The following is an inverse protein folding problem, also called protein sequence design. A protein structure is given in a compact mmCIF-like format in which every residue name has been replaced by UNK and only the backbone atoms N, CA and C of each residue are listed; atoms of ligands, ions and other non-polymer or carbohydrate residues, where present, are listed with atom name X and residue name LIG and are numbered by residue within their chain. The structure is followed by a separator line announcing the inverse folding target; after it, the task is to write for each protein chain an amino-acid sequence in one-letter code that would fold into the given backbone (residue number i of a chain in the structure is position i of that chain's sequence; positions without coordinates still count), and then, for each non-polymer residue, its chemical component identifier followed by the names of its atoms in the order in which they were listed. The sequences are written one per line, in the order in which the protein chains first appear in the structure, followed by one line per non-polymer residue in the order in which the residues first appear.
data_IF_055669293740
#
_entry.id   IF_055669293740
#
_cell.length_a   1.000
_cell.length_b   1.000
_cell.length_c   1.000
_cell.angle_alpha   90.00
_cell.angle_beta   90.00
_cell.angle_gamma   90.00
#
_symmetry.space_group_name_H-M   'P 1'
#
loop_
_entity.id
_entity.type
_entity.pdbx_description
1 polymer ?
#
# COMPACT_ATOMS: atom_id res chain seq x y z
N UNK A 1 -17.35 19.20 -1.25
CA UNK A 1 -17.39 17.93 -1.59
C UNK A 1 -16.99 16.96 -2.36
N UNK A 2 -17.18 17.52 -3.61
CA UNK A 2 -16.55 17.22 -5.16
C UNK A 2 -15.04 17.13 -4.94
N UNK A 3 -14.32 18.88 -4.68
CA UNK A 3 -12.95 18.87 -4.28
C UNK A 3 -12.08 18.06 -3.48
N UNK A 4 -12.51 17.35 -2.28
CA UNK A 4 -12.16 16.91 -1.13
C UNK A 4 -12.18 15.65 -1.95
N UNK A 5 -12.66 14.91 -2.67
CA UNK A 5 -12.58 13.66 -3.04
C UNK A 5 -11.80 13.57 -4.78
N UNK A 6 -11.77 15.02 -5.28
CA UNK A 6 -10.87 14.65 -6.76
C UNK A 6 -9.02 14.95 -5.71
N UNK A 7 -8.97 15.86 -4.05
CA UNK A 7 -7.96 15.66 -3.54
C UNK A 7 -7.28 14.38 -3.01
N UNK A 8 -8.57 13.60 -2.15
CA UNK A 8 -8.14 12.06 -2.08
C UNK A 8 -8.25 11.19 -3.01
N UNK A 9 -8.37 11.72 -4.11
CA UNK A 9 -8.13 10.23 -5.69
C UNK A 9 -6.50 10.77 -5.28
N UNK A 10 -6.33 12.09 -5.95
CA UNK A 10 -4.81 12.41 -6.16
C UNK A 10 -3.32 11.89 -4.48
N UNK A 11 -3.93 12.10 -3.51
CA UNK A 11 -3.41 11.54 -2.31
C UNK A 11 -2.84 9.77 -2.35
N UNK A 12 -4.24 8.73 -2.98
CA UNK A 12 -4.12 7.88 -3.40
C UNK A 12 -3.72 7.23 -4.91
N UNK A 13 -3.48 8.43 -5.55
CA UNK A 13 -2.67 7.82 -6.82
C UNK A 13 -1.26 8.27 -6.15
N UNK A 14 -0.78 8.88 -5.80
CA UNK A 14 0.81 9.24 -4.74
C UNK A 14 0.95 7.87 -4.03
N UNK A 15 0.39 7.65 -3.14
CA UNK A 15 0.26 6.23 -2.25
C UNK A 15 0.85 4.70 -3.41
N UNK A 16 -0.07 4.91 -3.84
CA UNK A 16 -0.14 3.83 -5.40
C UNK A 16 1.23 3.75 -6.28
N UNK A 17 1.44 4.89 -6.66
CA UNK A 17 3.11 5.53 -7.15
C UNK A 17 3.80 4.75 -6.22
N UNK A 18 3.69 4.96 -4.97
CA UNK A 18 5.13 4.77 -3.67
C UNK A 18 5.19 3.11 -4.14
N UNK A 19 3.96 2.47 -3.54
CA UNK A 19 3.83 1.11 -3.49
C UNK A 19 4.52 0.63 -4.73
N UNK A 20 3.79 0.85 -6.33
CA UNK A 20 4.85 0.18 -7.84
C UNK A 20 6.17 0.79 -7.73
N UNK A 21 6.53 1.79 -7.28
CA UNK A 21 8.15 2.17 -7.95
C UNK A 21 9.05 1.41 -6.35
N UNK A 22 8.33 1.05 -5.27
CA UNK A 22 9.44 1.30 -4.42
C UNK A 22 9.71 -0.91 -4.27
N UNK A 23 10.72 -1.18 -4.00
CA UNK A 23 10.71 -2.50 -4.69
C UNK A 23 10.31 -3.51 -3.01
N UNK A 24 9.65 -4.13 -3.29
CA UNK A 24 8.75 -5.09 -1.53
C UNK A 24 9.66 -5.26 -0.56
N UNK A 25 11.13 -5.62 -1.11
CA UNK A 25 12.08 -5.71 0.54
C UNK A 25 11.98 -4.37 0.69
N UNK A 26 11.80 -3.11 -0.09
CA UNK A 26 11.77 -1.86 1.02
C UNK A 26 10.87 -1.50 1.66
N UNK A 27 9.42 -1.80 1.25
CA UNK A 27 8.31 -1.64 1.72
C UNK A 27 8.08 -1.84 2.99
N UNK A 28 8.44 -3.12 3.67
CA UNK A 28 8.07 -3.96 4.71
C UNK A 28 9.55 -4.93 5.05
N UNK A 29 9.88 -4.34 6.17
CA UNK A 29 11.37 -5.11 6.35
C UNK A 29 10.93 -6.23 7.32
N UNK A 30 11.28 -7.29 7.08
CA UNK A 30 11.16 -8.27 8.21
C UNK A 30 12.72 -8.60 9.34
N UNK A 31 12.07 -7.76 10.22
CA UNK A 31 12.83 -7.86 11.53
C UNK A 31 13.16 -9.50 11.70
N UNK A 32 13.89 -10.11 11.57
CA UNK A 32 14.72 -11.51 11.91
C UNK A 32 14.66 -11.86 13.56
N UNK A 33 14.75 -11.40 14.74
CA UNK A 33 14.74 -11.69 15.32
C UNK A 33 14.23 -10.65 16.83
N UNK A 34 14.08 -10.87 17.42
CA UNK A 34 14.04 -9.47 18.66
C UNK A 34 15.44 -8.53 19.14
N UNK A 35 16.59 -9.79 19.06
CA UNK A 35 17.69 -9.52 19.41
C UNK A 35 18.43 -8.24 18.44
N UNK A 36 17.43 -8.16 16.99
CA UNK A 36 17.96 -7.39 16.01
C UNK A 36 17.61 -5.84 16.18
N UNK A 37 16.36 -6.06 17.21
CA UNK A 37 15.23 -4.87 17.35
C UNK A 37 16.21 -4.19 18.71
N UNK A 38 17.01 -4.73 19.54
CA UNK A 38 17.60 -4.46 20.73
C UNK A 38 18.93 -3.30 20.44
N UNK A 39 19.56 -3.79 19.17
CA UNK A 39 20.45 -3.32 18.59
C UNK A 39 19.86 -1.66 18.20
N UNK A 40 19.25 -1.38 17.42
CA UNK A 40 18.45 -0.55 16.88
C UNK A 40 19.07 1.07 17.63
N UNK A 41 19.26 2.13 17.33
CA UNK A 41 18.94 3.19 17.94
C UNK A 41 17.53 3.71 17.40
N UNK A 42 17.34 4.99 18.67
CA UNK A 42 16.09 5.51 18.31
C UNK A 42 15.80 6.01 17.01
N UNK A 43 17.09 6.54 16.16
CA UNK A 43 16.13 7.22 15.01
C UNK A 43 16.04 6.16 13.89
N UNK A 44 16.90 5.13 14.06
CA UNK A 44 16.57 3.80 12.98
C UNK A 44 14.94 3.23 13.65
N UNK A 45 14.54 3.25 15.04
CA UNK A 45 13.38 2.22 15.79
C UNK A 45 12.22 3.55 14.62
N UNK A 46 12.59 4.55 14.43
CA UNK A 46 11.23 5.57 14.32
C UNK A 46 11.19 5.44 12.51
N UNK A 47 12.44 5.32 12.24
CA UNK A 47 12.67 5.09 10.25
C UNK A 47 11.72 3.62 9.93
N UNK A 48 11.76 2.47 10.73
CA UNK A 48 11.17 1.13 10.60
C UNK A 48 9.35 1.73 10.75
N UNK A 49 9.19 2.23 11.85
CA UNK A 49 7.72 2.62 12.24
C UNK A 49 7.24 3.07 11.59
N UNK A 50 7.92 4.29 10.88
CA UNK A 50 7.18 5.32 9.68
C UNK A 50 7.34 4.25 8.39
N UNK A 51 8.09 3.40 7.63
CA UNK A 51 7.64 2.48 6.70
C UNK A 51 6.54 1.46 6.97
N UNK A 52 6.25 1.03 8.28
CA UNK A 52 5.42 0.22 8.22
C UNK A 52 4.05 0.92 8.24
N UNK A 53 3.93 1.80 8.81
CA UNK A 53 2.85 3.08 8.98
C UNK A 53 2.71 3.51 7.37
N UNK A 54 3.30 3.62 6.86
CA UNK A 54 3.23 4.10 5.25
C UNK A 54 2.92 3.15 4.43
N UNK A 55 3.36 1.95 4.45
CA UNK A 55 2.75 0.08 4.08
C UNK A 55 1.27 -0.11 4.47
N UNK A 56 0.94 -0.11 5.66
CA UNK A 56 -0.64 0.15 5.95
C UNK A 56 -1.42 1.51 5.55
N UNK A 57 -1.22 2.15 5.25
CA UNK A 57 -1.60 3.60 4.65
C UNK A 57 -1.72 3.16 2.99
N UNK A 58 -0.92 2.39 2.82
CA UNK A 58 -0.88 2.36 0.97
C UNK A 58 -1.77 1.13 0.94
N UNK A 59 -2.34 -0.04 1.69
CA UNK A 59 -3.17 -1.11 1.81
C UNK A 59 -4.42 -0.29 1.88
N UNK A 60 -4.57 0.92 2.68
CA UNK A 60 -5.87 1.40 3.30
C UNK A 60 -6.70 1.73 1.68
N UNK A 61 -5.53 2.75 0.95
CA UNK A 61 -5.17 3.13 -0.10
C UNK A 61 -6.22 2.35 -1.45
N UNK A 62 -5.24 1.59 -1.68
CA UNK A 62 -6.33 0.11 -2.41
C UNK A 62 -8.08 -0.36 -2.48
N UNK A 63 -7.78 -0.26 -0.79
CA UNK A 63 -8.99 -0.52 -0.68
C UNK A 63 -10.27 1.11 -0.60
N UNK A 64 -9.93 1.87 -0.45
CA UNK A 64 -10.33 3.19 -0.92
C UNK A 64 -10.71 3.51 -2.34
N UNK A 65 -9.28 3.36 -3.20
CA UNK A 65 -9.78 3.12 -4.59
C UNK A 65 -10.91 2.26 -4.95
N UNK A 66 -10.81 0.99 -4.67
CA UNK A 66 -11.65 -0.22 -4.81
C UNK A 66 -13.09 0.29 -4.48
N UNK A 67 -13.10 1.30 -3.42
CA UNK A 67 -14.39 1.31 -2.82
C UNK A 67 -15.04 2.98 -3.85
N UNK A 68 -14.00 3.30 -3.91
CA UNK A 68 -14.86 4.50 -4.71
C UNK A 68 -15.01 4.39 -6.60
N UNK A 69 -14.67 3.09 -6.94
CA UNK A 69 -14.48 2.51 -8.00
C UNK A 69 -15.93 1.40 -8.21
N UNK A 70 -16.26 0.86 -7.45
CA UNK A 70 -17.53 0.56 -7.16
C UNK A 70 -18.51 1.20 -6.76
N UNK A 71 -18.48 2.21 -6.30
CA UNK A 71 -19.70 3.50 -6.01
C UNK A 71 -19.70 4.50 -7.09
N UNK A 72 -18.58 4.23 -8.45
CA UNK A 72 -18.79 5.31 -9.43
C UNK A 72 -19.85 6.44 -9.72
N UNK A 73 -21.51 5.71 -9.30
CA UNK A 73 -22.53 6.38 -9.92
C UNK A 73 -22.92 7.67 -8.48
N UNK A 74 -22.19 7.67 -7.84
CA UNK A 74 -22.57 7.90 -6.73
C UNK A 74 -21.62 9.29 -6.43
N UNK A 75 -20.76 8.78 -6.91
CA UNK A 75 -19.39 9.95 -7.36
C UNK A 75 -19.32 10.83 -8.17
N UNK A 76 -18.72 12.21 -8.11
CA UNK A 76 -18.90 13.33 -9.47
C UNK A 76 -18.10 12.49 -9.87
N UNK A 77 -18.89 13.40 -11.35
CA UNK A 77 -18.06 12.83 -12.94
C UNK A 77 -16.36 13.07 -12.50
N UNK A 78 -16.10 14.99 -12.06
CA UNK A 78 -14.59 14.95 -12.41
C UNK A 78 -13.57 13.95 -11.32
N UNK A 79 -14.51 13.14 -10.59
CA UNK A 79 -13.27 11.81 -9.62
C UNK A 79 -12.70 11.12 -10.97
N UNK A 80 -14.05 10.65 -11.94
CA UNK A 80 -13.73 9.50 -12.70
C UNK A 80 -12.63 10.19 -14.07
N UNK A 81 -12.90 10.95 -13.97
CA UNK A 81 -12.13 11.87 -15.44
C UNK A 81 -10.98 12.16 -14.80
N UNK A 82 -10.56 12.67 -13.25
CA UNK A 82 -9.37 12.30 -12.47
C UNK A 82 -8.49 11.25 -12.57
N UNK A 83 -9.33 9.99 -11.72
CA UNK A 83 -8.59 8.46 -12.12
C UNK A 83 -8.23 7.94 -13.79
N UNK A 84 -9.02 8.25 -14.42
CA UNK A 84 -8.86 7.80 -15.96
C UNK A 84 -7.98 8.52 -16.91
N UNK A 85 -8.43 9.85 -17.17
CA UNK A 85 -7.54 10.79 -17.95
C UNK A 85 -6.29 11.60 -17.45
N UNK A 86 -6.22 11.79 -16.04
CA UNK A 86 -5.14 12.63 -15.41
C UNK A 86 -4.56 11.35 -15.04
N UNK A 87 -4.83 10.31 -14.36
CA UNK A 87 -3.66 9.84 -13.46
C UNK A 87 -3.63 8.10 -14.00
N UNK A 88 -4.51 8.11 -15.37
CA UNK A 88 -4.32 6.68 -16.10
C UNK A 88 -4.66 5.74 -15.03
N UNK A 89 -5.15 5.71 -14.12
CA UNK A 89 -5.46 4.40 -13.15
C UNK A 89 -4.82 2.99 -13.55
N UNK A 90 -5.65 2.46 -14.47
CA UNK A 90 -5.25 0.93 -14.49
C UNK A 90 -3.69 0.73 -14.87
N UNK A 91 -2.73 1.80 -15.39
CA UNK A 91 -1.57 1.55 -15.69
C UNK A 91 -0.99 1.50 -14.30
N UNK A 92 -1.40 1.87 -13.09
CA UNK A 92 -0.89 1.98 -11.86
C UNK A 92 -1.53 0.51 -11.45
N UNK A 93 -2.66 0.28 -11.56
CA UNK A 93 -3.27 -1.08 -10.84
C UNK A 93 -2.64 -2.64 -11.44
N UNK A 94 -2.29 -2.27 -12.71
CA UNK A 94 -2.24 -3.29 -13.33
C UNK A 94 -0.50 -3.99 -12.85
N UNK A 95 0.48 -3.44 -13.12
CA UNK A 95 1.84 -4.04 -12.65
C UNK A 95 1.96 -3.96 -10.80
N UNK A 96 1.02 -3.33 -9.98
CA UNK A 96 0.54 -3.43 -9.02
C UNK A 96 0.03 -4.85 -8.06
N UNK A 97 -0.86 -5.36 -9.07
CA UNK A 97 -1.45 -6.88 -9.33
C UNK A 97 -0.47 -7.74 -9.59
N UNK A 98 0.04 -7.44 -10.18
CA UNK A 98 1.61 -8.34 -10.65
C UNK A 98 2.81 -8.20 -9.75
N UNK A 99 2.82 -7.39 -8.84
CA UNK A 99 4.10 -7.31 -8.01
C UNK A 99 3.08 -7.74 -6.45
N UNK A 100 2.17 -7.97 -6.48
CA UNK A 100 1.21 -8.15 -5.46
C UNK A 100 2.01 -7.84 -3.89
N UNK A 101 2.16 -6.41 -3.40
CA UNK A 101 3.39 -6.31 -2.39
C UNK A 101 3.03 -7.03 -0.85
N UNK A 102 1.16 -6.92 -0.70
CA UNK A 102 0.73 -7.79 0.16
C UNK A 102 0.82 -9.47 0.21
N UNK A 103 2.02 -9.74 -0.45
CA UNK A 103 2.24 -11.02 -0.63
C UNK A 103 3.52 -10.90 -0.67
N UNK A 104 4.07 -11.85 0.53
CA UNK A 104 5.47 -12.05 0.83
C UNK A 104 6.25 -13.40 0.65
N UNK A 105 6.93 -14.08 1.08
CA UNK A 105 7.43 -15.37 1.76
C UNK A 105 8.85 -14.72 2.90
N UNK A 106 8.26 -14.94 4.10
CA UNK A 106 8.75 -15.04 5.05
C UNK A 106 10.39 -15.69 5.43
N UNK A 107 11.37 -14.82 5.49
CA UNK A 107 13.09 -15.01 5.27
C UNK A 107 13.16 -15.75 6.26
N UNK A 108 12.39 -15.89 7.74
CA UNK A 108 12.35 -16.85 9.14
C UNK A 108 11.88 -18.10 8.72
N UNK A 109 10.69 -18.04 8.58
CA UNK A 109 10.01 -19.90 8.19
C UNK A 109 10.02 -20.56 6.91
N UNK A 110 10.18 -19.43 6.17
CA UNK A 110 10.24 -19.69 4.58
C UNK A 110 8.46 -19.91 4.05
N UNK A 111 7.50 -19.59 4.72
CA UNK A 111 6.15 -19.93 4.19
C UNK A 111 5.95 -18.66 3.35
N UNK A 112 4.76 -18.59 2.69
CA UNK A 112 3.73 -17.78 2.21
C UNK A 112 3.00 -17.48 3.24
N UNK A 113 3.41 -15.73 3.06
CA UNK A 113 2.13 -14.73 3.73
C UNK A 113 1.33 -14.24 3.28
N UNK A 114 0.59 -13.10 3.53
CA UNK A 114 -0.43 -11.92 2.94
C UNK A 114 -0.80 -11.73 3.99
N UNK A 115 -0.83 -10.12 3.53
CA UNK A 115 -1.14 -8.88 4.40
C UNK A 115 -2.44 -8.94 4.90
N UNK A 116 -3.08 -9.36 5.55
CA UNK A 116 -5.04 -8.99 5.64
C UNK A 116 -5.00 -8.11 6.75
N UNK A 117 -6.25 -7.54 7.51
CA UNK A 117 -6.56 -7.22 8.40
C UNK A 117 -5.11 -6.58 9.31
N UNK A 118 -4.78 -5.68 8.77
CA UNK A 118 -2.99 -4.88 9.28
C UNK A 118 -2.11 -5.99 9.50
N UNK A 119 -2.16 -7.37 9.54
CA UNK A 119 -1.56 -8.03 10.09
C UNK A 119 -0.76 -9.11 9.02
N UNK A 120 0.08 -9.63 8.85
CA UNK A 120 0.34 -10.58 8.35
C UNK A 120 0.21 -11.84 8.97
N UNK A 121 -0.46 -12.68 7.55
CA UNK A 121 -0.94 -14.26 8.09
C UNK A 121 -0.53 -15.68 7.12
N UNK A 122 -0.47 -16.77 7.46
CA UNK A 122 0.29 -17.20 6.68
C UNK A 122 -1.03 -17.62 5.65
N UNK A 123 -0.17 -18.47 4.37
CA UNK A 123 -1.50 -18.38 3.47
C UNK A 123 -1.36 -20.18 3.85
N UNK A 124 -2.73 -21.13 4.28
CA UNK A 124 -2.74 -22.11 4.16
C UNK A 124 -2.41 -23.02 2.88
#
# INVERSE_FOLDING_TARGET
AGDALVDLVDYCVRKLRYLVCTPNDELVRQVASAKECTEWDNVRMLDEQFVECEFQICMCVISIIRFLTDHRVAVPLAVTTRLLETHDILLLLVPLMEKAPWVRRNRINGRIEKFEEHKWQVVE
#
